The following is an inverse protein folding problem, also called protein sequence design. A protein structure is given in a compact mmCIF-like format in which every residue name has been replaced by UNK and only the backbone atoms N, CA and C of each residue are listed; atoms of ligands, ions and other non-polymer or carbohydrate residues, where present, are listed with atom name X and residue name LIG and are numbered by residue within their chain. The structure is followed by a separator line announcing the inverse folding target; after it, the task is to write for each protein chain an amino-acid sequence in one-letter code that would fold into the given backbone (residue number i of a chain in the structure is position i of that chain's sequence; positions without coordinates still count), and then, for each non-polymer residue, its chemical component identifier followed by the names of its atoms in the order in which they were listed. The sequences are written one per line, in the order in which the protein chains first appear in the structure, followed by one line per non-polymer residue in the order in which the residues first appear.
data_IF_205268993265
#
_entry.id   IF_205268993265
#
_cell.length_a   1.000
_cell.length_b   1.000
_cell.length_c   1.000
_cell.angle_alpha   90.00
_cell.angle_beta   90.00
_cell.angle_gamma   90.00
#
_symmetry.space_group_name_H-M   'P 1'
#
loop_
_entity.id
_entity.type
_entity.pdbx_description
1 polymer ?
#
# COMPACT_ATOMS: atom_id res chain seq x y z
N UNK A 1 11.74 -14.53 -10.24
CA UNK A 1 12.21 -15.42 -11.23
C UNK A 1 13.45 -14.77 -11.93
N UNK A 2 13.45 -13.88 -12.63
CA UNK A 2 14.61 -13.37 -12.90
C UNK A 2 15.97 -12.94 -12.16
N UNK A 3 15.32 -12.35 -10.72
CA UNK A 3 17.03 -12.20 -10.14
C UNK A 3 17.36 -13.61 -9.42
N UNK A 4 16.42 -14.32 -8.97
CA UNK A 4 16.82 -15.78 -9.07
C UNK A 4 17.72 -16.30 -10.14
N UNK A 5 17.60 -16.40 -11.34
CA UNK A 5 18.25 -16.63 -12.29
C UNK A 5 19.51 -16.45 -12.61
N UNK A 6 19.98 -14.75 -12.12
CA UNK A 6 20.67 -14.50 -11.75
C UNK A 6 22.06 -15.19 -10.89
N UNK A 7 21.71 -15.99 -10.17
CA UNK A 7 21.97 -16.57 -8.70
C UNK A 7 22.11 -15.43 -7.64
N UNK A 8 21.49 -14.28 -7.60
CA UNK A 8 21.32 -13.72 -6.88
C UNK A 8 20.34 -14.60 -5.52
N UNK A 9 20.87 -14.40 -4.55
CA UNK A 9 19.81 -14.75 -2.99
C UNK A 9 19.51 -13.94 -2.18
N UNK A 10 19.62 -12.79 -2.54
CA UNK A 10 19.51 -11.47 -1.33
C UNK A 10 18.81 -10.55 -1.99
N UNK A 11 17.85 -9.66 -1.88
CA UNK A 11 17.72 -8.20 -2.11
C UNK A 11 17.61 -7.44 -0.86
N UNK A 12 17.98 -5.83 -1.03
CA UNK A 12 17.31 -4.73 -0.76
C UNK A 12 16.13 -4.32 -0.62
N UNK A 13 15.10 -4.13 0.32
CA UNK A 13 13.73 -3.20 -0.34
C UNK A 13 13.47 -1.45 0.64
N UNK A 14 12.79 -0.97 0.21
CA UNK A 14 12.42 -0.15 0.66
C UNK A 14 11.41 -0.12 1.08
N UNK A 15 10.56 -1.11 1.60
CA UNK A 15 9.06 -1.36 1.94
C UNK A 15 9.22 -0.76 3.98
N UNK A 16 8.22 -0.31 3.92
CA UNK A 16 8.42 0.48 5.43
C UNK A 16 8.48 2.07 5.86
N UNK A 17 9.06 2.27 4.27
CA UNK A 17 9.58 3.72 4.43
C UNK A 17 8.41 5.26 4.32
N UNK A 18 7.11 4.36 3.92
CA UNK A 18 6.14 5.03 3.87
C UNK A 18 5.02 5.09 5.12
N UNK A 19 4.65 3.92 5.60
CA UNK A 19 4.68 3.91 7.04
C UNK A 19 5.10 4.50 8.14
N UNK A 20 6.61 4.74 7.86
CA UNK A 20 7.69 5.40 9.00
C UNK A 20 7.66 7.12 8.63
N UNK A 21 7.89 7.20 7.92
CA UNK A 21 7.77 8.88 7.37
C UNK A 21 6.46 8.96 6.87
N UNK A 22 5.55 8.84 6.98
CA UNK A 22 4.15 9.00 5.70
C UNK A 22 4.27 9.27 4.61
N UNK A 23 4.57 8.37 3.64
CA UNK A 23 5.01 8.63 2.51
C UNK A 23 3.63 8.58 1.39
N UNK A 24 2.28 8.46 1.94
CA UNK A 24 1.34 7.87 1.26
C UNK A 24 0.55 9.53 1.35
N UNK A 25 0.43 9.70 -0.38
CA UNK A 25 -0.48 11.03 -0.09
C UNK A 25 -1.99 11.60 0.38
N UNK A 26 -2.54 10.43 1.40
CA UNK A 26 -3.39 10.79 2.26
C UNK A 26 -2.51 11.32 3.37
N UNK A 27 -1.12 11.25 3.97
CA UNK A 27 -1.19 12.19 4.82
C UNK A 27 -0.45 13.57 4.66
N UNK A 28 -0.99 14.06 3.40
CA UNK A 28 -1.17 15.42 3.43
C UNK A 28 -2.46 16.37 3.89
N UNK A 29 -2.86 15.14 4.58
CA UNK A 29 -4.46 15.54 4.80
C UNK A 29 -4.34 15.47 6.12
N UNK A 30 -3.55 14.69 7.25
CA UNK A 30 -2.95 14.60 8.30
C UNK A 30 -3.52 15.95 9.22
N UNK A 31 -4.31 15.94 10.43
CA UNK A 31 -5.13 17.49 10.91
C UNK A 31 -3.41 17.99 11.81
N UNK A 32 -3.05 17.14 12.60
CA UNK A 32 -1.93 17.20 13.55
C UNK A 32 -0.95 16.45 13.33
N UNK A 33 0.14 16.84 14.16
CA UNK A 33 1.22 15.63 14.50
C UNK A 33 0.83 14.25 14.65
N UNK A 34 0.05 14.69 15.94
CA UNK A 34 -0.41 13.60 16.41
C UNK A 34 -0.80 12.25 16.38
N UNK A 35 -2.13 13.09 14.74
CA UNK A 35 -2.55 12.01 14.07
C UNK A 35 -1.94 11.54 12.93
N UNK A 36 -1.11 12.25 12.55
CA UNK A 36 0.00 11.96 11.91
C UNK A 36 0.64 10.55 12.46
N UNK A 37 0.98 10.67 13.81
CA UNK A 37 2.08 10.13 14.16
C UNK A 37 0.88 8.77 14.96
N UNK A 38 0.04 8.52 15.65
CA UNK A 38 -0.42 7.84 15.02
C UNK A 38 -1.12 6.75 14.06
N UNK A 39 -1.17 7.42 13.36
CA UNK A 39 -1.22 6.61 12.06
C UNK A 39 -0.45 5.85 11.17
N UNK A 40 1.01 6.28 11.43
CA UNK A 40 2.10 6.13 11.32
C UNK A 40 2.47 4.58 12.19
N UNK A 41 1.93 5.07 13.39
CA UNK A 41 2.04 3.45 14.57
C UNK A 41 0.85 2.57 14.11
N UNK A 42 -0.22 3.07 13.72
CA UNK A 42 -1.23 2.08 13.31
C UNK A 42 -0.69 0.87 11.93
N UNK A 43 -0.41 1.94 10.99
CA UNK A 43 0.33 1.89 9.88
C UNK A 43 1.57 0.15 9.67
N UNK A 44 2.44 1.01 10.80
CA UNK A 44 3.62 -0.35 11.50
C UNK A 44 3.13 -1.31 11.97
N UNK A 45 1.81 -1.51 12.78
CA UNK A 45 1.32 -2.74 13.42
C UNK A 45 1.26 -3.48 12.96
N UNK A 46 0.12 -3.01 11.19
CA UNK A 46 -0.78 -3.97 10.60
C UNK A 46 0.42 -4.61 9.50
N UNK A 47 1.49 -3.68 9.29
CA UNK A 47 2.64 -4.48 8.04
C UNK A 47 2.17 -5.49 7.89
N UNK A 48 2.58 -6.64 8.53
CA UNK A 48 2.78 -8.35 8.51
C UNK A 48 1.17 -8.41 7.97
N UNK A 49 0.64 -7.88 7.60
CA UNK A 49 -0.48 -8.55 7.40
C UNK A 49 -0.62 -7.88 5.07
N UNK A 50 0.17 -6.38 5.54
CA UNK A 50 0.16 -5.75 4.18
C UNK A 50 1.64 -6.04 3.23
N UNK A 51 2.23 -5.40 3.17
CA UNK A 51 3.63 -4.82 2.41
C UNK A 51 4.58 -6.18 3.11
N UNK A 52 4.60 -6.36 4.33
CA UNK A 52 5.38 -7.37 4.99
C UNK A 52 5.32 -8.81 4.29
N UNK A 53 4.13 -8.68 3.94
CA UNK A 53 3.29 -10.04 3.28
C UNK A 53 3.33 -10.83 1.74
N UNK A 54 3.49 -9.31 1.26
CA UNK A 54 3.81 -9.37 -0.15
C UNK A 54 5.28 -9.41 -0.29
N UNK A 55 6.08 -8.56 -0.06
CA UNK A 55 7.80 -8.85 -0.06
C UNK A 55 8.31 -10.15 0.09
N UNK A 56 8.13 -10.59 1.81
CA UNK A 56 8.24 -11.98 1.90
C UNK A 56 8.01 -12.67 1.28
N UNK A 57 6.62 -13.26 1.05
CA UNK A 57 6.06 -14.45 0.16
C UNK A 57 6.58 -14.43 -1.10
N UNK A 58 6.32 -13.15 -1.95
CA UNK A 58 6.67 -13.13 -3.35
C UNK A 58 7.75 -12.92 -3.73
N UNK A 59 9.13 -12.88 -3.03
CA UNK A 59 10.73 -13.01 -3.18
C UNK A 59 10.87 -14.73 -2.61
N UNK A 60 10.02 -14.92 -1.52
CA UNK A 60 10.41 -16.64 -1.18
C UNK A 60 9.66 -17.60 -1.72
N UNK A 61 8.89 -17.10 -2.57
CA UNK A 61 8.17 -18.24 -4.23
C UNK A 61 9.41 -18.49 -5.12
N UNK A 62 10.75 -17.48 -4.64
CA UNK A 62 11.34 -17.72 -5.58
C UNK A 62 13.32 -18.37 -5.17
N UNK A 63 12.85 -18.30 -4.23
CA UNK A 63 14.26 -18.55 -3.02
C UNK A 63 14.88 -17.22 -2.66
N UNK A 64 14.46 -16.06 -2.92
CA UNK A 64 15.20 -15.22 -2.46
C UNK A 64 14.58 -14.10 -1.45
N UNK A 65 16.07 -14.09 -0.23
CA UNK A 65 15.42 -13.46 0.91
C UNK A 65 15.30 -12.01 0.47
N UNK A 66 14.44 -10.93 0.87
CA UNK A 66 14.42 -9.64 0.92
C UNK A 66 14.95 -8.89 2.29
N UNK A 67 15.53 -8.15 2.23
CA UNK A 67 15.70 -7.15 3.68
C UNK A 67 15.09 -5.85 3.92
N UNK A 68 14.48 -5.48 4.54
CA UNK A 68 13.56 -4.16 5.06
C UNK A 68 14.16 -3.44 6.14
N UNK A 69 15.68 -2.57 5.34
CA UNK A 69 16.17 -1.61 6.37
C UNK A 69 15.45 -0.64 7.33
N UNK A 70 14.48 0.34 6.32
CA UNK A 70 13.51 0.98 6.79
C UNK A 70 12.55 0.72 8.13
N UNK A 71 12.47 -1.09 8.52
CA UNK A 71 12.04 -1.70 9.30
C UNK A 71 12.85 -2.19 10.38
N UNK A 72 14.42 -1.77 10.54
CA UNK A 72 15.42 -2.43 11.37
C UNK A 72 14.77 -1.58 12.59
N UNK A 73 15.21 -2.58 13.99
CA UNK A 73 14.28 -1.66 15.21
C UNK A 73 15.23 -0.94 15.53
N UNK A 74 16.48 -0.81 15.26
CA UNK A 74 17.20 0.59 16.10
C UNK A 74 16.99 1.67 14.50
N UNK A 75 16.83 1.53 13.96
CA UNK A 75 16.35 2.48 12.76
C UNK A 75 14.86 2.85 13.74
N UNK A 76 14.03 1.80 13.38
CA UNK A 76 12.82 2.14 13.99
C UNK A 76 12.66 3.14 15.23
N UNK A 77 13.61 2.98 16.35
CA UNK A 77 13.46 3.44 17.50
C UNK A 77 13.85 4.65 17.82
N UNK A 78 14.97 5.14 16.40
CA UNK A 78 15.54 6.63 15.89
C UNK A 78 14.31 7.46 15.13
N UNK A 79 14.00 6.97 14.38
CA UNK A 79 12.61 7.43 13.39
C UNK A 79 11.23 7.28 13.78
N UNK A 80 10.93 6.88 14.84
CA UNK A 80 9.67 6.96 15.70
C UNK A 80 9.99 8.12 17.04
N UNK A 81 10.90 7.99 17.27
CA UNK A 81 11.08 9.08 18.18
C UNK A 81 11.50 10.91 17.47
N UNK A 82 11.66 10.75 16.45
CA UNK A 82 11.31 12.00 15.47
C UNK A 82 9.98 12.84 15.73
N UNK A 83 10.42 13.92 15.74
CA UNK A 83 9.25 15.15 16.43
C UNK A 83 8.39 15.17 15.21
N UNK A 84 7.59 14.14 15.06
CA UNK A 84 6.21 13.97 13.99
C UNK A 84 6.20 15.36 13.42
N UNK A 85 6.02 15.96 13.99
CA UNK A 85 5.52 17.70 12.56
C UNK A 85 6.79 17.77 11.45
N UNK A 86 8.06 16.78 12.33
CA UNK A 86 8.94 17.50 10.68
C UNK A 86 8.82 16.20 9.65
N UNK A 87 8.08 15.04 10.26
CA UNK A 87 7.40 14.37 9.06
C UNK A 87 6.34 14.92 7.91
N UNK A 88 5.47 15.63 8.92
CA UNK A 88 4.54 16.23 8.29
C UNK A 88 4.64 16.72 6.74
N UNK A 89 4.04 16.76 5.50
CA UNK A 89 4.06 17.09 4.69
C UNK A 89 2.46 17.90 4.01
N UNK A 90 1.99 18.94 4.95
CA UNK A 90 1.09 20.30 4.53
C UNK A 90 0.90 20.94 3.68
N UNK A 91 -0.22 21.29 2.95
CA UNK A 91 -0.23 21.34 1.25
C UNK A 91 0.74 20.71 0.34
N UNK A 92 1.74 21.45 -0.58
CA UNK A 92 2.56 21.51 -1.40
C UNK A 92 3.86 20.62 -1.07
N UNK A 93 4.24 20.87 0.17
CA UNK A 93 5.35 20.04 0.29
C UNK A 93 5.76 18.90 0.60
N UNK A 94 6.58 18.09 0.06
CA UNK A 94 6.82 16.90 -0.49
C UNK A 94 6.53 15.81 0.50
N UNK A 95 6.12 14.38 0.46
CA UNK A 95 6.29 13.45 1.59
C UNK A 95 7.92 12.83 1.80
N UNK A 96 7.97 12.46 3.10
CA UNK A 96 8.79 12.05 3.38
C UNK A 96 10.09 12.96 3.55
N UNK A 97 9.80 14.31 3.65
CA UNK A 97 11.10 15.38 3.28
C UNK A 97 12.35 15.14 4.39
N UNK A 98 11.87 14.70 5.99
CA UNK A 98 12.97 14.95 6.40
C UNK A 98 13.80 13.60 5.97
N UNK A 99 13.82 12.44 5.74
CA UNK A 99 14.66 11.64 4.63
C UNK A 99 15.07 12.10 3.80
N UNK A 100 14.46 12.75 3.01
CA UNK A 100 15.20 13.06 1.76
C UNK A 100 15.65 14.14 1.39
N UNK A 101 15.94 15.04 2.34
CA UNK A 101 16.88 16.13 2.84
C UNK A 101 18.45 15.56 3.46
N UNK A 102 18.32 13.92 4.12
CA UNK A 102 18.95 13.36 5.09
C UNK A 102 19.93 12.58 3.84
N UNK A 103 19.70 12.04 2.52
CA UNK A 103 19.92 11.60 1.63
C UNK A 103 19.76 12.27 -0.07
N UNK A 104 19.88 13.79 0.04
CA UNK A 104 19.41 14.56 -1.02
C UNK A 104 21.01 14.13 -1.72
N UNK A 105 22.53 14.72 -1.18
CA UNK A 105 23.24 14.88 -1.86
C UNK A 105 24.23 12.82 -2.45
N UNK A 106 23.20 12.31 -2.06
CA UNK A 106 23.59 11.08 -2.47
C UNK A 106 22.92 10.41 -3.76
N UNK A 107 21.72 10.84 -4.12
CA UNK A 107 21.06 10.81 -4.97
C UNK A 107 20.74 11.90 -6.27
N UNK A 108 20.70 11.76 -7.49
CA UNK A 108 20.53 12.53 -8.32
C UNK A 108 18.69 14.00 -7.73
N UNK A 109 19.27 14.69 -7.93
CA UNK A 109 18.35 15.73 -7.58
C UNK A 109 16.77 15.61 -8.18
N UNK A 110 16.48 15.32 -9.07
CA UNK A 110 15.55 14.44 -10.03
C UNK A 110 14.78 13.19 -9.19
N UNK A 111 15.54 12.53 -8.62
CA UNK A 111 15.19 11.32 -7.90
C UNK A 111 14.41 11.50 -6.14
N UNK A 112 15.46 12.29 -5.55
CA UNK A 112 15.14 12.85 -4.37
C UNK A 112 14.06 13.86 -4.06
N UNK A 113 13.81 14.60 -4.99
CA UNK A 113 12.25 15.26 -5.03
C UNK A 113 11.25 15.02 -5.84
N UNK A 114 11.49 13.72 -6.40
CA UNK A 114 10.46 13.27 -7.32
C UNK A 114 9.40 13.02 -5.93
N UNK A 115 7.81 13.38 -6.46
CA UNK A 115 6.74 12.79 -5.87
C UNK A 115 6.50 11.05 -5.94
N UNK A 116 5.51 10.86 -5.02
CA UNK A 116 5.41 9.68 -4.55
C UNK A 116 4.41 9.19 -6.07
N UNK A 117 4.30 7.93 -6.74
CA UNK A 117 4.04 7.14 -7.15
C UNK A 117 3.27 6.05 -6.80
N UNK A 118 2.08 5.45 -6.46
CA UNK A 118 1.79 4.05 -6.62
C UNK A 118 2.29 3.19 -7.18
N UNK A 119 2.72 1.84 -6.59
CA UNK A 119 3.36 0.73 -7.15
C UNK A 119 2.64 0.31 -8.47
N UNK A 120 0.95 0.24 -8.40
CA UNK A 120 0.46 -0.23 -9.12
C UNK A 120 0.26 0.82 -10.57
N UNK A 121 0.49 1.76 -10.64
CA UNK A 121 0.56 3.43 -11.46
C UNK A 121 2.22 3.19 -12.09
N UNK A 122 3.20 3.21 -10.97
CA UNK A 122 4.46 2.68 -11.57
C UNK A 122 5.03 1.97 -12.34
N UNK A 123 4.27 0.75 -12.28
CA UNK A 123 4.69 -0.56 -13.00
C UNK A 123 3.69 -0.65 -14.46
N UNK A 124 2.91 0.23 -14.91
CA UNK A 124 2.34 0.57 -15.84
C UNK A 124 0.98 0.68 -16.03
N UNK A 125 0.24 1.84 -16.55
CA UNK A 125 -0.94 2.08 -16.64
C UNK A 125 -1.86 0.82 -16.78
N UNK A 126 -1.74 0.28 -18.00
CA UNK A 126 -2.40 -0.77 -18.57
C UNK A 126 -2.76 -1.97 -17.90
N UNK A 127 -1.80 -2.12 -16.42
CA UNK A 127 -1.78 -2.91 -15.74
C UNK A 127 -2.81 -3.55 -14.98
N UNK A 128 -3.49 -2.59 -14.54
CA UNK A 128 -4.91 -2.49 -13.46
C UNK A 128 -5.85 -2.80 -14.79
N UNK A 129 -6.24 -2.04 -15.52
CA UNK A 129 -6.99 -2.00 -16.67
C UNK A 129 -6.82 -3.20 -17.42
N UNK A 130 -6.35 -3.71 -17.34
CA UNK A 130 -6.46 -5.85 -18.09
C UNK A 130 -6.29 -6.16 -16.71
N UNK A 131 -6.05 -6.00 -15.82
CA UNK A 131 -7.08 -7.06 -14.38
C UNK A 131 -8.42 -7.24 -14.14
N UNK A 132 -8.91 -5.62 -14.37
CA UNK A 132 -10.07 -5.89 -14.59
C UNK A 132 -11.14 -5.95 -15.60
N UNK A 133 -10.31 -6.05 -16.97
CA UNK A 133 -11.33 -6.26 -17.91
C UNK A 133 -11.20 -7.93 -17.78
N UNK A 134 -9.91 -8.47 -17.25
CA UNK A 134 -10.11 -10.23 -17.62
C UNK A 134 -11.12 -10.68 -16.39
N UNK A 135 -10.91 -10.12 -15.50
CA UNK A 135 -11.70 -10.20 -14.10
C UNK A 135 -13.43 -9.90 -13.98
N UNK A 136 -13.22 -8.99 -14.87
CA UNK A 136 -14.74 -8.40 -15.28
C UNK A 136 -15.26 -9.87 -16.29
N UNK A 137 -14.40 -10.31 -17.35
CA UNK A 137 -14.85 -11.42 -17.84
C UNK A 137 -15.31 -13.15 -17.10
N UNK A 138 -14.56 -13.14 -16.48
CA UNK A 138 -13.92 -14.60 -15.77
C UNK A 138 -15.24 -14.77 -14.86
N UNK A 139 -15.79 -13.51 -13.95
CA UNK A 139 -16.87 -13.24 -13.10
C UNK A 139 -18.28 -12.64 -13.80
N UNK A 140 -19.37 -13.32 -13.69
CA UNK A 140 -21.03 -12.98 -14.09
C UNK A 140 -21.71 -12.48 -13.45
N UNK A 141 -22.59 -11.62 -13.59
CA UNK A 141 -23.02 -10.64 -12.84
C UNK A 141 -23.96 -11.72 -11.58
N UNK A 142 -24.49 -12.17 -12.07
CA UNK A 142 -25.18 -13.92 -11.29
C UNK A 142 -24.45 -14.62 -10.25
N UNK A 143 -22.99 -14.68 -10.86
CA UNK A 143 -21.87 -14.79 -9.31
C UNK A 143 -22.15 -13.70 -8.63
N UNK A 144 -22.33 -13.01 -8.89
CA UNK A 144 -21.91 -11.43 -7.91
C UNK A 144 -23.26 -11.17 -7.00
N UNK A 145 -24.26 -11.77 -7.22
CA UNK A 145 -25.54 -11.36 -6.90
C UNK A 145 -25.41 -12.76 -5.48
N UNK A 146 -24.99 -13.88 -5.80
CA UNK A 146 -24.54 -15.00 -5.11
C UNK A 146 -23.55 -15.05 -4.16
N UNK A 147 -22.88 -13.67 -4.39
CA UNK A 147 -21.44 -13.49 -3.38
C UNK A 147 -21.35 -14.30 -2.24
N UNK A 148 -22.51 -13.20 -1.35
CA UNK A 148 -22.29 -13.53 0.14
C UNK A 148 -23.10 -15.18 0.69
N UNK A 149 -23.55 -15.83 -0.06
CA UNK A 149 -24.03 -17.43 -0.32
C UNK A 149 -22.81 -17.80 -0.27
N UNK A 150 -22.05 -17.69 -1.13
CA UNK A 150 -20.85 -18.45 -1.27
C UNK A 150 -19.36 -18.34 -0.41
N UNK A 151 -19.87 -16.81 -0.10
CA UNK A 151 -18.44 -16.20 0.47
C UNK A 151 -19.16 -15.27 1.81
N UNK A 152 -19.46 -16.16 2.73
CA UNK A 152 -20.29 -15.50 3.82
C UNK A 152 -19.17 -14.53 4.64
N UNK A 153 -17.94 -15.28 4.41
CA UNK A 153 -16.81 -14.59 5.16
C UNK A 153 -15.77 -13.63 4.54
N UNK A 154 -16.09 -12.12 4.51
CA UNK A 154 -15.47 -10.94 3.84
C UNK A 154 -15.84 -11.29 2.63
N UNK A 155 -17.27 -10.83 2.14
CA UNK A 155 -17.65 -10.85 0.93
C UNK A 155 -17.22 -10.11 0.36
N UNK A 156 -16.38 -10.78 -1.12
CA UNK A 156 -16.61 -10.05 -2.01
C UNK A 156 -17.08 -8.59 -2.63
N UNK A 157 -16.95 -7.61 -2.86
CA UNK A 157 -17.65 -6.42 -3.68
C UNK A 157 -17.65 -5.84 -4.99
N UNK A 158 -16.55 -6.38 -5.73
CA UNK A 158 -16.33 -6.84 -7.12
C UNK A 158 -15.73 -8.03 -7.55
N UNK A 159 -16.24 -7.62 -8.56
CA UNK A 159 -15.30 -9.14 -9.55
C UNK A 159 -14.40 -9.34 -9.52
N UNK A 160 -13.09 -8.54 -9.36
CA UNK A 160 -11.79 -8.49 -9.16
C UNK A 160 -11.57 -9.23 -7.96
N UNK A 161 -12.53 -8.99 -6.66
CA UNK A 161 -12.05 -9.62 -5.53
C UNK A 161 -12.62 -10.92 -5.11
N UNK A 162 -13.73 -11.27 -6.08
CA UNK A 162 -14.96 -12.33 -6.30
C UNK A 162 -13.99 -13.15 -6.95
N UNK A 163 -12.85 -13.02 -7.90
CA UNK A 163 -11.87 -14.02 -8.54
C UNK A 163 -10.92 -14.17 -7.59
N UNK A 164 -9.80 -12.95 -7.34
CA UNK A 164 -9.27 -13.29 -6.24
C UNK A 164 -9.49 -14.53 -5.09
N UNK A 165 -10.69 -13.96 -4.55
CA UNK A 165 -11.15 -15.12 -3.01
C UNK A 165 -11.85 -16.48 -4.23
N UNK A 166 -11.92 -16.41 -5.12
CA UNK A 166 -12.31 -18.06 -5.47
C UNK A 166 -11.02 -18.82 -5.51
N UNK A 167 -9.97 -17.92 -6.19
CA UNK A 167 -8.34 -18.71 -6.37
C UNK A 167 -7.75 -18.72 -4.71
N UNK A 168 -8.47 -18.12 -3.78
CA UNK A 168 -8.14 -18.33 -2.28
C UNK A 168 -8.70 -19.62 -2.05
N UNK A 169 -9.59 -20.00 -2.42
CA UNK A 169 -10.44 -20.71 -1.56
C UNK A 169 -10.12 -22.06 -2.25
N UNK A 170 -9.96 -22.31 -3.52
CA UNK A 170 -8.71 -23.02 -4.30
C UNK A 170 -7.65 -23.73 -3.34
N UNK A 171 -7.30 -22.94 -2.70
CA UNK A 171 -6.04 -23.53 -2.64
C UNK A 171 -5.76 -23.48 -1.15
N UNK A 172 -7.30 -22.94 -0.31
CA UNK A 172 -7.10 -22.35 1.08
C UNK A 172 -8.69 -22.94 1.69
N UNK A 173 -9.23 -23.78 1.37
CA UNK A 173 -10.77 -23.87 1.74
C UNK A 173 -11.21 -23.30 2.81
N UNK A 174 -10.33 -23.27 3.89
CA UNK A 174 -11.67 -23.47 5.44
C UNK A 174 -11.46 -22.34 5.97
N UNK A 175 -12.57 -21.94 6.81
CA UNK A 175 -13.16 -20.31 7.13
C UNK A 175 -12.17 -19.92 7.98
N UNK A 176 -11.60 -20.99 8.16
CA UNK A 176 -10.25 -20.39 9.23
C UNK A 176 -9.05 -19.40 8.48
N UNK A 177 -8.82 -19.89 7.65
CA UNK A 177 -8.01 -19.09 6.28
C UNK A 177 -8.65 -17.91 6.27
N UNK A 178 -9.85 -18.03 5.58
CA UNK A 178 -10.37 -17.08 5.05
C UNK A 178 -10.12 -15.41 5.86
N UNK A 179 -10.84 -15.58 7.32
CA UNK A 179 -10.03 -15.36 8.79
C UNK A 179 -8.85 -14.61 8.88
N UNK A 180 -8.01 -14.89 8.06
CA UNK A 180 -7.24 -14.84 8.21
C UNK A 180 -6.23 -13.40 7.20
N UNK A 181 -7.54 -13.43 6.45
CA UNK A 181 -7.40 -12.28 5.46
C UNK A 181 -8.22 -10.96 5.78
N UNK A 182 -7.46 -10.15 6.18
CA UNK A 182 -8.75 -8.54 6.97
C UNK A 182 -8.68 -7.81 5.46
N UNK A 183 -10.35 -7.58 5.65
CA UNK A 183 -11.41 -7.13 5.19
C UNK A 183 -11.71 -5.58 5.92
N UNK A 184 -11.26 -4.53 5.54
CA UNK A 184 -11.19 -3.24 6.41
C UNK A 184 -10.90 -2.36 5.32
N UNK A 185 -12.03 -1.49 5.32
CA UNK A 185 -12.22 -0.42 4.38
C UNK A 185 -10.93 0.31 4.49
N UNK A 186 -10.44 0.74 3.31
CA UNK A 186 -9.12 1.22 2.56
C UNK A 186 -9.21 2.46 1.25
N UNK A 187 -8.88 3.33 1.21
CA UNK A 187 -8.45 3.86 -0.29
C UNK A 187 -6.99 4.29 0.11
N UNK A 188 -6.31 3.83 -1.20
CA UNK A 188 -4.84 4.04 -1.41
C UNK A 188 -4.20 3.87 -0.37
N UNK A 189 -3.82 2.57 0.22
CA UNK A 189 -3.15 2.16 1.39
C UNK A 189 -4.03 2.85 2.74
N UNK A 190 -5.00 3.54 2.97
CA UNK A 190 -5.52 4.68 3.97
C UNK A 190 -5.92 3.78 4.85
N UNK A 191 -5.96 4.14 6.44
CA UNK A 191 -7.05 3.23 6.92
C UNK A 191 -8.03 4.01 7.52
N UNK A 192 -9.01 3.56 7.83
CA UNK A 192 -10.74 4.14 8.13
C UNK A 192 -10.37 5.76 9.12
N UNK A 193 -9.79 5.50 9.53
CA UNK A 193 -9.18 6.69 11.18
C UNK A 193 -8.33 7.96 10.21
N UNK A 194 -7.72 7.20 8.79
CA UNK A 194 -7.09 8.45 7.77
C UNK A 194 -7.99 8.84 7.08
N UNK A 195 -9.40 7.98 6.52
CA UNK A 195 -10.82 8.02 6.00
C UNK A 195 -11.37 9.05 6.44
N UNK A 196 -11.00 9.48 7.74
CA UNK A 196 -11.80 10.32 8.74
C UNK A 196 -11.56 12.02 8.28
N UNK A 197 -10.12 12.20 7.84
CA UNK A 197 -9.33 13.21 7.85
C UNK A 197 -9.91 14.17 6.85
N UNK A 198 -10.02 13.86 5.68
CA UNK A 198 -10.99 14.16 4.75
C UNK A 198 -12.32 13.92 4.03
N UNK A 199 -13.41 14.44 4.37
CA UNK A 199 -14.81 14.34 3.76
C UNK A 199 -14.61 13.80 2.08
N UNK A 200 -13.94 14.25 1.30
CA UNK A 200 -13.40 13.79 0.12
C UNK A 200 -13.51 12.51 0.02
N UNK A 201 -12.52 11.28 1.04
CA UNK A 201 -11.98 10.28 1.29
C UNK A 201 -13.34 9.50 1.87
N UNK A 202 -14.33 10.13 2.23
CA UNK A 202 -16.03 9.05 2.79
C UNK A 202 -16.31 8.72 1.17
N UNK A 203 -16.43 7.49 1.52
CA UNK A 203 -16.91 6.44 -0.23
C UNK A 203 -16.04 6.35 -1.14
N UNK A 204 -15.48 6.69 -1.42
CA UNK A 204 -14.04 6.50 -1.99
C UNK A 204 -13.55 4.75 -2.00
N UNK A 205 -13.84 3.83 -3.19
CA UNK A 205 -13.11 3.04 -3.58
C UNK A 205 -12.44 2.75 -4.00
N UNK A 206 -10.97 3.71 -4.38
CA UNK A 206 -9.93 3.98 -5.34
C UNK A 206 -8.55 3.77 -4.94
N UNK A 207 -8.31 2.48 -5.49
CA UNK A 207 -7.23 1.79 -5.13
C UNK A 207 -5.89 2.36 -5.93
N UNK A 208 -5.61 3.22 -6.62
CA UNK A 208 -4.73 3.93 -6.97
C UNK A 208 -4.05 4.81 -6.68
N UNK A 209 -4.84 5.60 -5.49
CA UNK A 209 -4.08 7.53 -5.39
C UNK A 209 -4.86 8.14 -5.94
N UNK A 210 -4.96 7.58 -7.15
CA UNK A 210 -5.61 9.18 -8.25
C UNK A 210 -6.54 9.65 -7.75
N UNK A 211 -7.29 9.48 -6.78
CA UNK A 211 -8.44 10.16 -5.38
C UNK A 211 -7.78 11.49 -4.92
N UNK A 212 -7.05 11.54 -4.71
CA UNK A 212 -6.18 12.75 -4.23
C UNK A 212 -6.02 14.24 -5.03
N UNK A 213 -7.11 14.42 -5.43
CA UNK A 213 -7.11 15.72 -6.06
C UNK A 213 -6.55 16.77 -5.47
N UNK A 214 -5.93 17.74 -6.33
CA UNK A 214 -5.14 18.99 -5.79
C UNK A 214 -3.99 18.72 -4.94
N UNK A 215 -2.96 17.68 -4.95
CA UNK A 215 -1.49 17.51 -4.63
C UNK A 215 -0.53 17.00 -5.86
N UNK A 216 -1.01 16.17 -6.63
CA UNK A 216 -0.80 16.02 -7.77
C UNK A 216 -0.47 17.12 -8.57
N UNK A 217 0.42 18.04 -8.89
CA UNK A 217 0.22 18.79 -9.85
C UNK A 217 0.60 18.40 -11.45
N UNK A 218 0.91 16.82 -11.17
CA UNK A 218 1.38 16.00 -11.85
C UNK A 218 0.44 15.17 -11.78
N UNK A 219 -1.17 15.26 -11.65
CA UNK A 219 -1.98 14.97 -12.26
C UNK A 219 -2.52 14.66 -13.73
N UNK A 220 -1.81 14.05 -14.54
CA UNK A 220 -1.01 14.16 -16.05
C UNK A 220 -2.41 14.17 -17.02
N UNK A 221 -2.64 15.20 -17.39
CA UNK A 221 -3.10 14.90 -19.22
C UNK A 221 -3.12 14.34 -20.01
#
# INVERSE_FOLDING_TARGET
RVIKSMGIKMVLSGEGADEVFGGYLYFHKAPTPQAFHEETVRKLSKLHMYDCLRANKSLSAWGVEGRVPFLDKEFLDVAMNLNPKAKMCPGKEIEKRIVREAFAEMLPESVAWRQKEQFSDGVGYSWIDTLREITAAAVSDQQMEHAAERFPINTPQNKEEYNYRSIFEEHFPSESAARTVPSVPSVACSTAEALAWDIAFRNLNEPSGRAVRGIHEEAYT
#
